data_IF_356562462981
#
_entry.id   IF_356562462981
#
_cell.length_a   1.000
_cell.length_b   1.000
_cell.length_c   1.000
_cell.angle_alpha   90.00
_cell.angle_beta   90.00
_cell.angle_gamma   90.00
#
_symmetry.space_group_name_H-M   'P 1'
#
loop_
_entity.id
_entity.type
_entity.pdbx_description
1 polymer ?
#
# COMPACT_ATOMS: atom_id res chain seq x y z
N UNK A 1 -14.01 -38.75 -28.58
CA UNK A 1 -12.99 -38.41 -29.13
C UNK A 1 -11.65 -39.05 -28.14
N UNK A 2 -11.40 -40.05 -29.07
CA UNK A 2 -9.95 -40.78 -28.19
C UNK A 2 -8.62 -39.91 -27.81
N UNK A 3 -8.71 -39.62 -26.35
CA UNK A 3 -6.96 -38.93 -26.17
C UNK A 3 -5.84 -40.11 -26.50
N UNK A 4 -5.19 -39.68 -27.33
CA UNK A 4 -4.11 -40.66 -27.56
C UNK A 4 -2.84 -40.15 -26.81
N UNK A 5 -2.55 -40.89 -25.81
CA UNK A 5 -1.38 -40.81 -24.49
C UNK A 5 -0.25 -41.70 -25.35
N UNK A 6 0.92 -40.31 -25.53
CA UNK A 6 2.13 -41.26 -26.38
C UNK A 6 2.84 -41.83 -25.22
N UNK A 7 3.37 -42.80 -25.09
CA UNK A 7 4.25 -43.32 -23.95
C UNK A 7 6.00 -42.99 -24.47
N UNK A 8 6.07 -42.86 -22.58
CA UNK A 8 7.29 -42.65 -22.55
C UNK A 8 8.54 -43.88 -23.25
N UNK A 9 9.43 -43.21 -24.06
CA UNK A 9 10.33 -44.57 -25.05
C UNK A 9 10.09 -44.49 -26.37
N UNK A 10 8.90 -43.69 -27.07
CA UNK A 10 8.92 -44.32 -28.39
C UNK A 10 9.17 -43.54 -29.39
N UNK A 11 10.06 -43.99 -30.17
CA UNK A 11 10.47 -42.87 -30.95
C UNK A 11 9.73 -44.03 -32.11
N UNK A 12 9.83 -43.06 -33.88
CA UNK A 12 9.91 -43.33 -34.88
C UNK A 12 8.18 -42.95 -35.28
N UNK A 13 7.32 -41.96 -34.70
CA UNK A 13 5.93 -41.83 -35.14
C UNK A 13 6.04 -40.96 -36.04
N UNK A 14 5.28 -41.22 -37.19
CA UNK A 14 4.42 -39.98 -37.93
C UNK A 14 3.18 -39.58 -37.49
N UNK A 15 3.24 -38.56 -37.60
CA UNK A 15 1.90 -37.83 -37.42
C UNK A 15 1.36 -37.32 -39.06
N UNK A 16 0.32 -37.14 -39.53
CA UNK A 16 0.09 -37.10 -40.78
C UNK A 16 -1.22 -35.60 -40.65
N UNK A 17 -0.62 -34.86 -40.97
CA UNK A 17 -1.80 -33.91 -40.40
C UNK A 17 -2.21 -33.19 -39.32
N UNK A 18 -1.52 -33.66 -38.01
CA UNK A 18 -1.71 -33.54 -36.82
C UNK A 18 -2.21 -31.74 -36.49
N UNK A 19 -3.73 -32.10 -35.75
CA UNK A 19 -4.67 -30.99 -35.29
C UNK A 19 -4.14 -30.17 -33.75
N UNK A 20 -3.23 -29.76 -33.43
CA UNK A 20 -2.73 -29.73 -32.05
C UNK A 20 -3.94 -28.77 -31.32
N UNK A 21 -4.33 -29.07 -30.61
CA UNK A 21 -5.11 -28.44 -29.40
C UNK A 21 -4.46 -27.75 -27.87
N UNK A 22 -3.80 -26.95 -28.23
CA UNK A 22 -2.92 -26.99 -26.61
C UNK A 22 -3.23 -26.01 -25.80
N UNK A 23 -3.95 -26.91 -24.66
CA UNK A 23 -4.68 -26.99 -23.34
C UNK A 23 -4.03 -26.15 -22.24
N UNK A 24 -3.40 -24.97 -22.67
CA UNK A 24 -3.12 -23.93 -21.35
C UNK A 24 -4.03 -24.34 -20.28
N UNK A 25 -4.05 -25.03 -19.24
CA UNK A 25 -4.23 -25.00 -18.18
C UNK A 25 -4.16 -24.07 -16.73
N UNK A 26 -4.55 -22.37 -17.31
CA UNK A 26 -4.39 -21.18 -16.73
C UNK A 26 -5.10 -21.60 -15.43
N UNK A 27 -4.78 -21.67 -14.64
CA UNK A 27 -5.61 -21.02 -13.17
C UNK A 27 -6.24 -19.52 -13.63
N UNK A 28 -7.56 -19.53 -13.83
CA UNK A 28 -7.93 -17.80 -14.61
C UNK A 28 -7.40 -17.03 -13.46
N UNK A 29 -7.36 -16.26 -13.66
CA UNK A 29 -6.70 -14.63 -12.65
C UNK A 29 -7.75 -14.14 -12.50
N UNK A 30 -8.10 -14.08 -11.17
CA UNK A 30 -8.81 -13.57 -10.59
C UNK A 30 -9.15 -11.85 -10.12
N UNK A 31 -9.17 -10.91 -11.38
CA UNK A 31 -9.51 -9.99 -10.66
C UNK A 31 -10.07 -9.37 -9.30
N UNK A 32 -8.97 -8.85 -8.89
CA UNK A 32 -8.71 -7.97 -7.57
C UNK A 32 -8.67 -9.40 -6.28
N UNK A 33 -8.32 -10.78 -6.33
CA UNK A 33 -7.62 -11.74 -5.45
C UNK A 33 -6.71 -11.25 -4.93
N UNK A 34 -5.37 -10.96 -5.57
CA UNK A 34 -4.42 -10.60 -5.20
C UNK A 34 -4.69 -9.08 -4.27
N UNK A 35 -5.31 -8.30 -4.24
CA UNK A 35 -5.54 -6.90 -3.47
C UNK A 35 -6.38 -7.45 -2.33
N UNK A 36 -7.14 -8.61 -2.39
CA UNK A 36 -8.00 -8.94 -1.24
C UNK A 36 -6.51 -9.71 -0.32
N UNK A 37 -5.73 -10.03 -0.82
CA UNK A 37 -4.37 -10.39 -0.02
C UNK A 37 -4.21 -9.59 1.26
N UNK A 38 -3.67 -8.86 -0.14
CA UNK A 38 -3.32 -7.03 0.54
C UNK A 38 -4.16 -6.67 1.52
N UNK A 39 -5.08 -6.50 1.35
CA UNK A 39 -6.17 -6.36 2.86
C UNK A 39 -5.96 -6.82 3.77
N UNK A 40 -5.89 -8.19 4.04
CA UNK A 40 -6.03 -8.95 4.88
C UNK A 40 -4.85 -9.39 5.41
N UNK A 41 -3.49 -8.79 4.80
CA UNK A 41 -1.95 -7.83 5.35
C UNK A 41 -1.82 -6.89 6.02
N UNK A 42 -2.90 -5.38 5.46
CA UNK A 42 -2.73 -4.36 6.04
C UNK A 42 -3.46 -4.28 7.53
N UNK A 43 -3.37 -2.89 8.07
CA UNK A 43 -4.12 -2.61 9.07
C UNK A 43 -4.92 -1.95 9.02
N UNK A 44 -6.76 -2.12 8.60
CA UNK A 44 -7.50 -0.92 8.26
C UNK A 44 -7.63 -0.25 9.42
N UNK A 45 -8.28 -0.72 10.35
CA UNK A 45 -7.65 0.19 12.05
C UNK A 45 -7.08 1.21 12.10
N UNK A 46 -5.70 1.53 11.59
CA UNK A 46 -4.57 1.94 11.39
C UNK A 46 -4.89 3.65 10.40
N UNK A 47 -6.23 3.25 9.70
CA UNK A 47 -6.10 4.38 8.03
C UNK A 47 -6.74 5.83 8.70
N UNK A 48 -6.96 6.27 8.56
CA UNK A 48 -7.05 7.71 8.72
C UNK A 48 -8.86 8.14 8.76
N UNK A 49 -9.01 6.80 7.84
CA UNK A 49 -10.79 7.44 8.18
C UNK A 49 -11.33 5.75 8.38
N UNK A 50 -10.86 5.40 9.53
CA UNK A 50 -11.31 3.95 10.17
C UNK A 50 -11.85 4.50 11.49
N UNK A 51 -13.00 3.95 11.78
CA UNK A 51 -14.01 3.77 12.99
C UNK A 51 -13.10 3.63 13.92
N UNK A 52 -12.12 2.70 14.08
CA UNK A 52 -11.55 2.08 15.45
C UNK A 52 -10.80 3.72 15.95
N UNK A 53 -10.79 4.64 15.43
CA UNK A 53 -10.20 5.73 15.23
C UNK A 53 -11.13 7.15 15.53
N UNK A 54 -12.72 7.02 15.57
CA UNK A 54 -13.41 7.60 15.90
C UNK A 54 -13.74 8.08 17.67
N UNK A 55 -13.98 9.19 18.27
CA UNK A 55 -13.42 10.22 16.89
C UNK A 55 -11.67 10.33 17.10
N UNK A 56 -11.28 10.62 16.07
CA UNK A 56 -10.30 11.28 15.50
C UNK A 56 -9.46 12.45 16.53
N UNK A 57 -7.98 12.19 16.70
CA UNK A 57 -7.55 13.36 16.80
C UNK A 57 -7.42 14.59 16.22
N UNK A 58 -8.23 15.05 16.35
CA UNK A 58 -8.36 16.85 15.82
C UNK A 58 -7.71 18.47 16.80
N UNK A 59 -6.98 18.58 15.90
CA UNK A 59 -6.98 20.25 16.10
C UNK A 59 -7.65 20.66 16.69
N UNK A 60 -7.69 21.73 17.38
CA UNK A 60 -8.73 22.99 18.35
C UNK A 60 -8.66 23.64 17.25
N UNK A 61 -10.48 24.38 17.11
CA UNK A 61 -10.40 25.13 15.93
C UNK A 61 -9.81 26.61 15.86
N UNK A 62 -8.97 27.31 14.73
CA UNK A 62 -8.18 28.42 15.07
C UNK A 62 -6.77 28.36 15.22
N UNK A 63 -6.50 26.61 16.13
CA UNK A 63 -4.70 26.60 16.23
C UNK A 63 -4.22 25.97 15.15
N UNK A 64 -2.80 26.50 15.09
CA UNK A 64 -1.74 25.28 14.14
C UNK A 64 -2.44 25.53 12.63
N UNK A 65 -3.13 26.54 12.43
CA UNK A 65 -3.47 26.42 10.89
C UNK A 65 -2.17 26.74 9.89
N UNK A 66 -1.49 28.05 10.65
CA UNK A 66 0.10 28.14 9.65
C UNK A 66 0.59 26.84 9.12
N UNK A 67 0.87 25.96 10.14
CA UNK A 67 1.53 25.02 10.68
C UNK A 67 1.13 23.83 9.66
N UNK A 68 -0.07 23.57 9.27
CA UNK A 68 -1.04 22.69 8.83
C UNK A 68 -1.14 23.33 7.02
N UNK A 69 -0.88 24.58 6.75
CA UNK A 69 -0.66 25.10 5.84
C UNK A 69 0.57 24.90 4.96
N UNK A 70 1.59 25.20 5.64
CA UNK A 70 2.59 25.27 5.52
C UNK A 70 3.12 23.61 5.21
N UNK A 71 2.64 22.36 5.94
CA UNK A 71 2.77 21.26 5.39
C UNK A 71 2.08 20.49 4.50
N UNK A 72 0.65 20.96 4.46
CA UNK A 72 0.37 21.03 2.81
C UNK A 72 0.73 21.66 1.75
N UNK A 73 1.25 22.72 1.51
CA UNK A 73 1.83 23.83 0.84
C UNK A 73 3.10 22.87 0.10
N UNK A 74 3.95 22.27 1.22
CA UNK A 74 5.02 21.80 0.91
C UNK A 74 4.65 20.25 0.12
N UNK A 75 3.97 19.40 0.74
CA UNK A 75 3.48 18.57 -0.15
C UNK A 75 2.78 18.46 -1.28
N UNK A 76 2.29 19.47 -1.88
CA UNK A 76 1.82 20.03 -2.99
C UNK A 76 2.56 20.97 -4.11
N UNK A 77 3.61 21.10 -3.70
CA UNK A 77 4.61 21.83 -4.47
C UNK A 77 5.45 21.10 -5.35
N UNK A 78 5.57 21.25 -6.64
CA UNK A 78 5.77 20.91 -7.34
C UNK A 78 7.69 21.52 -8.15
N UNK A 79 8.04 22.43 -7.36
CA UNK A 79 9.15 22.38 -7.26
C UNK A 79 10.70 21.00 -7.16
N UNK A 80 11.82 21.59 -8.29
CA UNK A 80 12.32 20.28 -7.83
C UNK A 80 13.34 20.37 -6.97
N UNK A 81 13.19 21.64 -6.11
CA UNK A 81 13.81 21.62 -4.72
C UNK A 81 13.19 21.06 -3.62
N UNK A 82 11.94 21.04 -3.83
CA UNK A 82 11.47 20.72 -2.59
C UNK A 82 12.08 19.14 -2.08
N UNK A 83 12.01 18.70 -0.70
CA UNK A 83 12.54 17.73 -0.39
C UNK A 83 11.51 17.11 -0.15
N UNK A 84 11.91 15.66 -0.73
CA UNK A 84 10.56 14.55 -0.83
C UNK A 84 9.81 14.27 0.20
N UNK A 85 10.87 14.12 1.49
CA UNK A 85 10.04 14.04 3.26
C UNK A 85 10.27 14.71 4.29
N UNK A 86 9.19 14.88 4.57
CA UNK A 86 9.20 16.05 6.27
C UNK A 86 8.97 15.18 7.56
N UNK A 87 9.99 15.69 8.12
CA UNK A 87 9.98 15.04 9.75
C UNK A 87 9.35 15.77 10.69
N UNK A 88 7.79 15.69 11.57
CA UNK A 88 7.39 16.10 12.09
C UNK A 88 7.95 15.61 13.53
N UNK A 89 8.92 16.40 14.26
CA UNK A 89 9.04 15.50 15.83
C UNK A 89 8.61 16.85 17.01
N UNK A 90 8.51 16.15 18.07
CA UNK A 90 8.33 17.35 19.35
C UNK A 90 8.05 16.19 20.44
N UNK A 91 7.77 16.89 21.38
CA UNK A 91 7.10 16.45 22.67
C UNK A 91 5.92 15.11 22.59
N UNK A 92 6.42 14.36 23.20
CA UNK A 92 4.92 13.81 23.63
C UNK A 92 3.92 14.33 24.31
N UNK A 93 2.69 14.71 23.63
CA UNK A 93 1.07 15.30 23.87
C UNK A 93 0.87 16.56 23.21
N UNK A 94 1.86 17.27 22.08
CA UNK A 94 1.99 18.38 21.92
C UNK A 94 0.82 18.59 20.58
N UNK A 95 0.30 17.44 20.33
CA UNK A 95 -0.48 17.17 19.44
C UNK A 95 -0.41 17.09 17.67
N UNK A 96 1.04 16.55 17.11
CA UNK A 96 1.52 15.90 16.29
C UNK A 96 0.33 15.28 15.76
N UNK A 97 0.09 14.19 16.45
CA UNK A 97 -1.20 13.22 15.88
C UNK A 97 -2.28 13.91 14.97
N UNK A 98 -2.86 14.97 16.11
CA UNK A 98 -3.87 15.96 15.47
C UNK A 98 -3.32 16.88 14.45
N UNK A 99 -2.30 16.84 14.04
CA UNK A 99 -2.11 17.78 12.92
C UNK A 99 -1.80 17.09 11.54
N UNK A 100 -1.25 15.88 12.11
CA UNK A 100 -1.18 14.50 11.23
C UNK A 100 -2.84 14.30 10.29
N UNK A 101 -3.53 13.99 11.83
CA UNK A 101 -4.68 13.28 10.86
C UNK A 101 -5.90 14.81 10.17
N UNK A 102 -5.17 16.40 10.82
CA UNK A 102 -5.75 17.11 10.13
C UNK A 102 -5.32 17.55 8.67
N UNK A 103 -4.23 16.72 8.43
CA UNK A 103 -3.74 17.19 6.93
C UNK A 103 -3.80 15.99 6.31
N UNK A 104 -4.21 14.99 6.93
CA UNK A 104 -4.86 13.41 5.99
C UNK A 104 -5.97 13.67 5.70
N UNK A 105 -6.78 14.42 6.32
CA UNK A 105 -8.28 14.87 5.83
C UNK A 105 -8.18 15.92 5.34
N UNK A 106 -7.62 17.08 4.68
CA UNK A 106 -7.52 17.82 4.16
C UNK A 106 -6.78 17.57 2.53
N UNK A 107 -5.88 16.68 2.59
CA UNK A 107 -5.26 16.10 1.76
C UNK A 107 -6.02 15.19 0.73
N UNK A 108 -7.47 14.15 1.42
CA UNK A 108 -8.21 13.39 1.35
C UNK A 108 -9.69 13.89 0.69
N UNK A 109 -9.80 14.90 1.00
CA UNK A 109 -10.61 15.99 0.23
C UNK A 109 -10.66 17.21 -1.11
N UNK A 110 -8.60 16.70 -1.28
CA UNK A 110 -8.12 16.93 -2.16
C UNK A 110 -7.77 16.00 -3.94
N UNK A 111 -8.12 14.77 -3.33
CA UNK A 111 -7.70 13.61 -3.61
C UNK A 111 -5.75 13.41 -4.27
N UNK A 112 -5.58 14.07 -3.18
CA UNK A 112 -4.07 14.04 -2.95
C UNK A 112 -3.16 13.53 -1.95
N UNK A 113 -4.53 12.89 -0.98
CA UNK A 113 -4.31 11.86 -0.08
C UNK A 113 -3.73 10.18 -1.13
N UNK A 114 -2.48 9.87 -0.52
CA UNK A 114 -2.38 8.39 -1.30
C UNK A 114 -2.57 7.56 -0.25
N UNK A 115 -1.73 7.69 1.20
CA UNK A 115 -1.67 6.80 1.62
C UNK A 115 -1.68 7.65 3.12
N UNK A 116 -2.53 7.08 4.66
CA UNK A 116 -2.08 7.41 5.41
C UNK A 116 -2.45 6.40 6.86
N UNK A 117 -1.32 5.91 7.63
CA UNK A 117 -1.07 5.25 8.80
C UNK A 117 -0.61 5.94 9.84
N UNK A 118 -1.58 5.06 11.15
CA UNK A 118 -1.37 6.96 12.06
C UNK A 118 -1.09 5.07 13.16
N UNK A 119 -0.30 4.57 13.59
CA UNK A 119 0.61 3.78 14.45
C UNK A 119 -0.33 4.24 15.66
N UNK A 120 -0.24 3.16 17.04
CA UNK A 120 -0.40 3.29 18.26
C UNK A 120 -0.22 1.64 18.99
N UNK A 121 0.84 1.91 20.20
CA UNK A 121 1.05 0.95 21.20
C UNK A 121 -0.06 0.82 22.49
N UNK A 122 -1.32 1.33 22.00
CA UNK A 122 -2.90 0.63 22.99
C UNK A 122 -2.74 -0.33 23.20
N UNK A 123 -3.35 -0.67 24.36
CA UNK A 123 -3.75 -1.81 24.46
C UNK A 123 -4.99 -2.39 24.27
N UNK A 124 -5.00 -4.06 23.38
CA UNK A 124 -6.60 -4.70 23.16
C UNK A 124 -6.83 -4.45 21.98
N UNK A 125 -7.91 -4.42 21.53
CA UNK A 125 -8.37 -4.10 20.10
C UNK A 125 -7.68 -2.96 19.34
N UNK A 126 -7.70 -2.03 20.08
CA UNK A 126 -6.68 -0.80 19.38
C UNK A 126 -5.32 -1.00 19.30
N UNK A 127 -4.53 -1.69 19.28
CA UNK A 127 -3.31 -1.65 19.19
C UNK A 127 -3.10 -1.77 17.82
N UNK A 128 -2.23 -1.30 17.11
CA UNK A 128 -1.53 -0.86 16.10
C UNK A 128 -0.07 -0.55 15.70
N UNK A 129 0.39 -1.41 15.81
CA UNK A 129 1.99 -1.07 16.07
C UNK A 129 2.71 -2.40 15.63
N UNK A 130 1.95 -2.73 14.62
CA UNK A 130 2.95 -4.12 14.08
C UNK A 130 3.34 -3.59 12.25
N UNK A 131 4.75 -3.92 12.48
CA UNK A 131 5.50 -2.46 11.40
C UNK A 131 5.33 -3.57 10.32
N UNK A 132 5.12 -5.36 10.47
CA UNK A 132 5.55 -6.34 9.55
C UNK A 132 3.93 -5.48 8.29
N UNK A 133 2.89 -5.21 8.89
CA UNK A 133 1.83 -4.00 7.95
C UNK A 133 1.82 -2.94 7.69
N UNK A 134 2.99 -2.00 7.80
CA UNK A 134 3.11 -0.98 7.33
C UNK A 134 3.13 -1.03 5.97
N UNK A 135 3.90 -1.52 5.20
CA UNK A 135 3.86 -1.59 3.45
C UNK A 135 2.55 -2.08 2.75
N UNK A 136 2.40 -3.23 3.24
CA UNK A 136 0.98 -3.83 2.91
C UNK A 136 0.07 -2.63 2.87
N UNK A 137 -0.39 -2.11 3.97
CA UNK A 137 -1.18 -0.76 4.73
C UNK A 137 -0.88 0.31 3.27
N UNK A 138 0.20 0.85 3.09
CA UNK A 138 0.85 1.49 1.69
C UNK A 138 -0.06 1.47 0.83
N UNK A 139 0.46 0.71 0.45
CA UNK A 139 0.33 -0.54 -1.21
C UNK A 139 -1.02 -0.70 -1.28
N UNK A 140 -1.58 -1.01 -0.22
CA UNK A 140 -3.54 -0.98 -0.41
C UNK A 140 -4.18 0.39 -0.69
N UNK A 141 -4.03 0.92 -0.04
CA UNK A 141 -4.21 2.89 -0.02
C UNK A 141 -3.96 2.97 -1.42
N UNK A 142 -3.02 3.06 -1.54
CA UNK A 142 -2.45 3.78 -2.94
C UNK A 142 -3.22 3.42 -4.11
N UNK A 143 -3.38 1.77 -3.80
CA UNK A 143 -4.26 0.64 -5.10
C UNK A 143 -5.47 1.13 -5.32
N UNK A 144 -5.84 1.77 -4.18
CA UNK A 144 -7.35 2.09 -4.11
C UNK A 144 -7.83 3.59 -4.90
N UNK A 145 -6.53 4.09 -4.87
CA UNK A 145 -6.68 5.70 -5.49
C UNK A 145 -6.06 5.50 -6.98
N UNK A 146 -4.98 4.73 -7.45
CA UNK A 146 -4.62 5.10 -8.60
C UNK A 146 -4.92 2.95 -9.15
N UNK A 147 -6.08 3.12 -10.43
CA UNK A 147 -5.88 1.72 -10.92
C UNK A 147 -5.22 1.10 -11.29
N UNK A 148 -3.79 1.89 -12.09
CA UNK A 148 -3.21 1.04 -12.92
C UNK A 148 -2.10 0.31 -11.90
N UNK A 149 -1.64 1.08 -10.73
CA UNK A 149 -0.89 0.53 -9.66
C UNK A 149 -1.89 -0.44 -9.11
N UNK A 150 -2.84 -1.08 -8.79
CA UNK A 150 -3.62 -1.48 -7.97
C UNK A 150 -3.71 -2.49 -9.15
N UNK A 151 -3.75 -2.47 -10.40
CA UNK A 151 -3.82 -4.12 -11.26
C UNK A 151 -2.36 -4.51 -11.38
N UNK A 152 -1.47 -3.57 -11.23
CA UNK A 152 -0.21 -4.44 -11.23
C UNK A 152 -0.10 -5.03 -9.74
N UNK A 153 -0.50 -4.18 -8.50
CA UNK A 153 0.00 -5.32 -7.73
C UNK A 153 -0.92 -6.25 -7.65
N UNK A 154 -2.32 -6.27 -8.15
CA UNK A 154 -3.11 -7.29 -8.31
C UNK A 154 -2.45 -8.69 -8.75
N UNK A 155 -1.70 -8.52 -9.95
CA UNK A 155 -1.47 -9.81 -10.96
C UNK A 155 -0.15 -10.18 -10.10
N UNK A 156 0.56 -9.20 -9.41
CA UNK A 156 1.98 -9.71 -8.79
C UNK A 156 1.74 -10.63 -7.41
N UNK A 157 0.61 -9.79 -6.69
CA UNK A 157 0.65 -10.66 -5.47
C UNK A 157 -0.25 -12.48 -5.51
N UNK A 158 -0.77 -12.32 -6.93
CA UNK A 158 -1.21 -13.25 -7.60
C UNK A 158 -0.34 -14.61 -7.97
N UNK A 159 0.57 -13.94 -8.61
CA UNK A 159 1.92 -14.36 -8.96
C UNK A 159 2.72 -15.58 -7.79
N UNK A 160 2.61 -14.64 -6.73
CA UNK A 160 3.39 -14.64 -5.44
C UNK A 160 2.50 -14.04 -4.48
N UNK A 161 1.71 -14.61 -3.55
CA UNK A 161 0.79 -13.80 -2.75
C UNK A 161 2.02 -14.37 -1.05
N UNK A 162 3.54 -14.90 -1.19
CA UNK A 162 4.12 -14.51 -0.31
C UNK A 162 5.10 -13.17 -0.23
N UNK A 163 4.76 -12.59 -0.96
CA UNK A 163 5.13 -11.02 -1.23
C UNK A 163 4.62 -10.39 -0.02
N UNK A 164 3.06 -10.07 0.57
CA UNK A 164 2.99 -9.75 2.12
C UNK A 164 2.79 -10.53 3.22
N UNK A 165 4.08 -11.17 3.46
CA UNK A 165 5.05 -11.97 4.32
C UNK A 165 6.66 -11.67 4.20
N UNK A 166 7.04 -11.11 2.99
CA UNK A 166 8.64 -11.35 2.92
C UNK A 166 8.77 -9.89 4.19
N UNK A 167 10.54 -9.53 4.23
CA UNK A 167 11.17 -8.79 4.91
C UNK A 167 10.64 -7.47 4.74
N UNK A 168 10.69 -6.53 5.59
CA UNK A 168 10.48 -5.44 5.67
C UNK A 168 10.88 -4.48 4.25
N UNK A 169 11.98 -4.76 3.72
CA UNK A 169 12.49 -4.31 2.49
C UNK A 169 12.50 -4.67 1.45
N UNK A 170 12.18 -5.91 1.45
CA UNK A 170 10.98 -7.03 0.20
C UNK A 170 10.09 -6.11 -0.20
N UNK A 171 9.12 -6.34 1.02
CA UNK A 171 7.74 -5.41 0.89
C UNK A 171 7.87 -4.40 0.40
N UNK A 172 8.86 -3.70 0.59
CA UNK A 172 9.03 -1.89 0.24
C UNK A 172 9.24 -2.05 -1.25
N UNK A 173 10.21 -3.04 -1.85
CA UNK A 173 10.36 -2.71 -3.03
C UNK A 173 9.41 -3.49 -3.79
N UNK A 174 8.87 -4.50 -3.86
CA UNK A 174 8.00 -4.94 -4.25
C UNK A 174 6.45 -4.74 -4.15
N UNK A 175 6.34 -4.11 -3.11
CA UNK A 175 4.89 -3.63 -3.36
C UNK A 175 4.98 -2.27 -4.05
N UNK A 176 5.85 -1.17 -3.56
CA UNK A 176 5.51 0.02 -3.87
C UNK A 176 6.77 0.38 -4.79
N UNK A 177 7.84 -0.16 -4.24
CA UNK A 177 9.16 0.75 -5.85
C UNK A 177 8.88 0.48 -7.12
N UNK A 178 8.93 -1.14 -7.19
CA UNK A 178 9.07 -1.70 -8.36
C UNK A 178 7.67 -1.47 -9.50
N UNK A 179 6.08 -1.71 -8.21
CA UNK A 179 5.21 -1.23 -9.21
C UNK A 179 4.98 0.41 -9.78
N UNK A 180 5.69 1.29 -8.89
CA UNK A 180 5.42 2.68 -9.01
C UNK A 180 6.51 3.10 -10.35
N UNK A 181 7.72 2.47 -10.67
CA UNK A 181 8.66 2.48 -11.65
C UNK A 181 7.89 1.99 -12.87
N UNK A 182 6.78 1.66 -12.81
CA UNK A 182 6.05 0.37 -13.96
C UNK A 182 5.20 1.56 -14.14
N UNK A 183 4.76 2.83 -13.78
CA UNK A 183 3.76 3.49 -14.16
C UNK A 183 4.65 4.75 -15.14
N UNK A 184 3.66 4.73 -15.70
CA UNK A 184 4.25 6.02 -17.12
C UNK A 184 3.43 7.51 -16.89
N UNK A 185 4.62 8.25 -16.45
CA UNK A 185 4.44 9.55 -15.97
C UNK A 185 3.30 10.10 -17.10
N UNK A 186 2.43 10.89 -16.70
CA UNK A 186 1.10 11.59 -17.31
C UNK A 186 0.08 10.33 -18.15
N UNK A 187 0.14 9.15 -17.56
CA UNK A 187 -0.95 8.17 -18.32
C UNK A 187 -2.33 8.43 -17.48
N UNK A 188 -3.20 8.53 -18.19
CA UNK A 188 -4.55 8.50 -17.50
C UNK A 188 -4.94 7.56 -16.59
N UNK A 189 -5.44 7.99 -15.69
CA UNK A 189 -5.61 7.73 -14.40
C UNK A 189 -4.15 7.29 -13.24
N UNK A 190 -3.30 8.02 -13.64
CA UNK A 190 -2.20 8.03 -12.75
C UNK A 190 -2.61 9.16 -11.91
N UNK A 191 -2.87 9.24 -10.21
CA UNK A 191 -2.57 10.38 -9.65
C UNK A 191 -1.33 10.81 -9.56
N UNK A 192 -0.94 12.15 -10.10
CA UNK A 192 0.12 12.34 -9.49
C UNK A 192 0.39 13.37 -8.43
N UNK A 193 1.42 13.39 -7.72
CA UNK A 193 1.73 13.90 -6.11
C UNK A 193 0.92 13.30 -5.04
N UNK A 194 0.89 12.22 -4.81
CA UNK A 194 0.25 11.59 -3.98
C UNK A 194 1.07 12.04 -2.15
N UNK A 195 0.56 12.09 -2.03
CA UNK A 195 1.28 12.04 -0.18
C UNK A 195 0.88 11.31 0.79
N UNK A 196 1.89 10.94 0.98
CA UNK A 196 1.95 9.59 2.34
C UNK A 196 1.89 10.59 3.37
N UNK A 197 1.59 10.15 4.90
CA UNK A 197 1.05 10.39 6.05
C UNK A 197 1.55 9.17 6.49
N UNK A 198 2.47 9.10 7.79
CA UNK A 198 3.07 7.60 8.41
C UNK A 198 2.63 8.93 10.28
N UNK A 199 1.93 8.52 10.99
CA UNK A 199 2.05 8.87 12.21
C UNK A 199 2.26 8.09 13.47
N UNK A 200 3.44 8.08 14.76
CA UNK A 200 3.43 7.19 15.95
C UNK A 200 4.65 5.97 14.80
N UNK A 201 4.88 6.38 14.66
CA UNK A 201 6.46 5.83 14.06
C UNK A 201 7.41 5.02 15.39
N UNK A 202 7.35 5.98 16.57
CA UNK A 202 8.04 5.36 17.88
C UNK A 202 7.05 4.19 17.91
N UNK A 203 5.92 4.43 17.60
CA UNK A 203 4.96 3.86 18.29
C UNK A 203 4.47 2.26 17.64
N UNK A 204 5.66 2.20 16.37
CA UNK A 204 5.55 0.58 15.48
C UNK A 204 6.76 -0.05 16.25
N UNK A 205 6.33 -1.91 16.39
CA UNK A 205 7.24 -2.67 17.12
C UNK A 205 7.33 -2.68 18.66
N UNK A 206 7.78 -3.82 18.91
CA UNK A 206 8.05 -3.89 20.27
C UNK A 206 8.91 -2.72 20.47
N UNK A 207 8.75 -2.33 21.97
CA UNK A 207 9.77 -1.11 22.29
C UNK A 207 11.17 -2.15 22.71
N UNK A 208 12.21 -1.66 22.60
CA UNK A 208 13.49 -2.32 23.51
C UNK A 208 12.60 -3.08 24.66
N UNK A 209 12.95 -4.45 25.09
CA UNK A 209 13.17 -4.71 25.97
C UNK A 209 14.05 -4.79 26.68
N UNK A 210 13.43 -4.10 27.88
CA UNK A 210 14.71 -3.69 29.12
C UNK A 210 14.48 -5.10 30.40
N UNK A 211 15.80 -5.72 29.51
CA UNK A 211 16.09 -6.88 30.04
C UNK A 211 17.26 -6.29 31.38
#
# INVERSE_FOLDING_TARGET
MSDAVIPQGAHGFVLNNPVFNDVHNTIPYRKGSGLKILLEASMPDAFHDSSARDPPPSCHPGTRHNLIDTIISWGLSTSQNTEPMLWMYGPAGVGKSAVAQTCSERLAKRNKLGAALFFSRSVGPNKRDDPHRLFPSLAYQVATKSKQFGDILDNRIQDDPTLVTKSMREQFQELLVKPLSQLEPGAAGVVEGLIVIIDGLDECGKGPEMH
#
